data_IF_522431069004
#
_entry.id   IF_522431069004
#
_cell.length_a   1.000
_cell.length_b   1.000
_cell.length_c   1.000
_cell.angle_alpha   90.00
_cell.angle_beta   90.00
_cell.angle_gamma   90.00
#
_symmetry.space_group_name_H-M   'P 1'
#
loop_
_entity.id
_entity.type
_entity.pdbx_description
1 polymer ?
#
# COMPACT_ATOMS: atom_id res chain seq x y z
N UNK A 1 -15.12 -6.01 8.89
CA UNK A 1 -15.22 -4.74 8.42
C UNK A 1 -15.32 -3.20 9.39
N UNK A 2 -14.29 -2.67 9.06
CA UNK A 2 -14.29 -1.75 10.31
C UNK A 2 -15.03 -0.25 9.47
N UNK A 3 -16.98 -0.34 9.44
CA UNK A 3 -17.40 0.65 9.09
C UNK A 3 -16.74 2.56 9.93
N UNK A 4 -16.55 3.61 9.00
CA UNK A 4 -15.74 4.71 9.69
C UNK A 4 -17.44 5.54 10.40
N UNK A 5 -17.43 5.89 11.30
CA UNK A 5 -18.80 6.83 11.30
C UNK A 5 -18.22 8.36 11.50
N UNK A 6 -18.79 8.92 10.91
CA UNK A 6 -18.11 10.58 11.00
C UNK A 6 -19.13 10.75 12.54
N UNK A 7 -17.95 11.41 12.70
CA UNK A 7 -18.13 12.64 14.46
C UNK A 7 -19.22 13.69 13.98
N UNK A 8 -19.23 14.38 12.63
CA UNK A 8 -20.14 15.29 12.39
C UNK A 8 -21.68 14.51 12.36
N UNK A 9 -22.27 13.73 11.69
CA UNK A 9 -22.88 13.24 11.31
C UNK A 9 -23.51 12.02 11.74
N UNK A 10 -22.88 10.95 12.42
CA UNK A 10 -23.25 10.31 13.42
C UNK A 10 -23.29 8.81 12.61
N UNK A 11 -23.61 9.18 10.96
CA UNK A 11 -23.89 8.39 10.21
C UNK A 11 -22.64 6.96 9.96
N UNK A 12 -23.01 6.46 9.46
CA UNK A 12 -22.09 5.16 8.44
C UNK A 12 -21.25 5.75 7.76
N UNK A 13 -20.44 6.04 7.72
CA UNK A 13 -20.14 6.15 5.96
C UNK A 13 -19.31 5.30 5.13
N UNK A 14 -20.18 5.30 4.16
CA UNK A 14 -19.40 4.64 2.57
C UNK A 14 -18.02 4.24 3.11
N UNK A 15 -16.97 3.35 3.05
CA UNK A 15 -15.57 2.82 3.30
C UNK A 15 -15.33 4.01 1.84
N UNK A 16 -14.23 4.77 2.65
CA UNK A 16 -13.62 5.36 1.92
C UNK A 16 -13.00 4.94 0.70
N UNK A 17 -12.85 5.88 -0.53
CA UNK A 17 -12.78 5.50 -1.82
C UNK A 17 -11.05 5.23 -1.75
N UNK A 18 -10.51 4.06 -2.29
CA UNK A 18 -9.64 3.19 -1.90
C UNK A 18 -9.41 2.48 -0.65
N UNK A 19 -10.03 2.42 0.37
CA UNK A 19 -9.57 1.72 1.63
C UNK A 19 -8.47 2.71 2.13
N UNK A 20 -8.62 4.08 2.49
CA UNK A 20 -7.59 4.65 2.96
C UNK A 20 -8.27 4.73 4.33
N UNK A 21 -7.69 4.72 6.05
CA UNK A 21 -8.72 5.30 6.92
C UNK A 21 -8.54 7.04 6.70
N UNK A 22 -9.86 7.20 7.43
CA UNK A 22 -10.33 8.67 7.17
C UNK A 22 -8.78 9.38 7.80
N UNK A 23 -8.35 9.00 9.03
CA UNK A 23 -6.89 9.79 9.50
C UNK A 23 -5.64 9.42 9.22
N UNK A 24 -5.86 8.86 7.50
CA UNK A 24 -4.58 8.61 6.53
C UNK A 24 -4.53 10.26 5.89
N UNK A 25 -3.01 10.63 6.64
CA UNK A 25 -2.18 11.74 6.36
C UNK A 25 -1.75 12.21 4.83
N UNK A 26 -1.60 10.79 4.10
CA UNK A 26 -1.07 10.46 3.06
C UNK A 26 -1.68 9.83 1.44
N UNK A 27 -2.05 9.81 0.85
CA UNK A 27 -2.78 8.91 -0.27
C UNK A 27 -2.15 8.02 -0.95
N UNK A 28 -2.39 7.39 -1.53
CA UNK A 28 -1.44 6.01 -2.22
C UNK A 28 -0.77 6.96 -2.77
N UNK A 29 -0.55 7.72 -4.00
CA UNK A 29 0.01 8.28 -4.69
C UNK A 29 1.74 8.77 -3.98
N UNK A 30 1.13 9.08 -2.90
CA UNK A 30 2.26 9.29 -2.37
C UNK A 30 3.19 8.15 -1.70
N UNK A 31 2.35 7.34 -1.15
CA UNK A 31 2.95 6.09 -0.41
C UNK A 31 3.61 5.60 -1.58
N UNK A 32 3.44 4.94 -2.91
CA UNK A 32 3.31 4.93 -4.18
C UNK A 32 4.88 4.98 -4.54
N UNK A 33 5.11 6.19 -4.69
CA UNK A 33 5.97 7.24 -4.91
C UNK A 33 7.36 6.66 -3.97
N UNK A 34 7.31 6.99 -2.67
CA UNK A 34 8.20 6.54 -1.76
C UNK A 34 8.58 5.29 -1.57
N UNK A 35 7.56 3.80 -2.07
CA UNK A 35 7.48 2.48 -1.73
C UNK A 35 8.42 2.45 -3.03
N UNK A 36 8.43 2.94 -4.64
CA UNK A 36 9.13 2.44 -5.46
C UNK A 36 10.37 3.24 -5.65
N UNK A 37 11.13 4.10 -4.98
CA UNK A 37 12.22 4.71 -4.48
C UNK A 37 12.82 3.53 -3.85
N UNK A 38 12.18 2.99 -2.58
CA UNK A 38 12.68 1.88 -1.64
C UNK A 38 12.94 0.50 -2.31
N UNK A 39 11.94 0.30 -3.40
CA UNK A 39 11.74 -0.84 -4.07
C UNK A 39 13.39 -1.01 -5.01
N UNK A 40 13.73 0.26 -5.83
CA UNK A 40 14.70 0.25 -6.40
C UNK A 40 16.16 0.69 -5.91
N UNK A 41 16.14 0.29 -4.78
CA UNK A 41 17.26 0.00 -3.74
C UNK A 41 17.54 1.79 -3.00
N UNK A 42 16.56 2.62 -3.47
CA UNK A 42 17.08 4.06 -2.67
C UNK A 42 17.24 4.31 -0.60
N UNK A 43 18.11 4.25 0.02
CA UNK A 43 18.09 4.27 1.35
C UNK A 43 16.57 5.29 1.97
N UNK A 44 16.36 4.17 3.09
CA UNK A 44 15.59 4.54 4.33
C UNK A 44 15.89 6.79 4.13
N UNK A 45 17.10 7.09 4.15
CA UNK A 45 17.16 8.05 4.45
C UNK A 45 17.47 9.09 3.27
N UNK A 46 17.83 8.35 1.75
CA UNK A 46 17.80 9.19 0.77
C UNK A 46 15.99 9.23 0.05
N UNK A 47 15.07 8.35 0.72
CA UNK A 47 13.61 8.40 0.28
C UNK A 47 12.82 10.08 1.27
N UNK A 48 13.62 9.58 2.60
CA UNK A 48 13.37 10.41 3.71
C UNK A 48 13.86 12.19 2.63
N UNK A 49 14.82 12.26 1.94
CA UNK A 49 15.37 13.60 1.54
C UNK A 49 13.97 13.77 0.17
N UNK A 50 14.48 12.71 -0.53
CA UNK A 50 13.70 13.39 -1.71
C UNK A 50 12.55 13.44 -1.69
N UNK A 51 11.21 12.99 -0.85
CA UNK A 51 10.23 12.92 -0.66
C UNK A 51 9.49 14.17 0.25
N UNK A 52 11.11 14.42 1.23
CA UNK A 52 10.64 15.52 2.57
C UNK A 52 9.50 15.19 3.19
N UNK A 53 9.52 13.22 3.23
CA UNK A 53 8.89 13.04 4.51
C UNK A 53 9.74 12.35 5.52
N UNK A 54 8.70 12.58 6.68
CA UNK A 54 9.66 11.91 8.15
C UNK A 54 10.49 10.67 7.82
N UNK A 55 11.31 10.21 8.12
CA UNK A 55 12.45 8.99 7.73
C UNK A 55 11.39 7.89 8.94
N UNK A 56 11.13 8.36 9.85
CA UNK A 56 9.78 6.95 10.55
C UNK A 56 8.63 6.75 9.45
N UNK A 57 7.94 7.76 8.82
CA UNK A 57 6.90 7.08 7.72
C UNK A 57 7.06 6.37 6.86
N UNK A 58 8.72 6.83 6.40
CA UNK A 58 8.93 5.98 4.82
C UNK A 58 9.37 4.71 5.86
N UNK A 59 9.80 4.36 6.73
CA UNK A 59 9.95 3.29 7.60
C UNK A 59 8.83 1.98 7.86
N UNK A 60 7.94 3.38 8.51
CA UNK A 60 6.55 2.78 8.79
C UNK A 60 5.93 1.79 7.59
N UNK A 61 6.00 2.67 6.12
CA UNK A 61 5.30 1.99 5.15
C UNK A 61 6.32 0.78 4.73
N UNK A 62 7.74 1.09 4.32
CA UNK A 62 8.51 -0.20 4.14
C UNK A 62 8.10 -1.49 4.99
N UNK A 63 8.23 -0.91 6.20
CA UNK A 63 8.08 -2.57 7.44
C UNK A 63 6.70 -3.11 6.93
N UNK A 64 5.79 -1.98 6.96
CA UNK A 64 4.25 -2.27 6.89
C UNK A 64 4.05 -3.45 5.74
N UNK A 65 4.79 -3.39 4.74
CA UNK A 65 4.94 -3.40 2.77
C UNK A 65 5.09 -5.11 3.47
N UNK A 66 6.46 -5.28 3.93
CA UNK A 66 7.69 -6.38 4.31
C UNK A 66 6.09 -7.73 5.65
N UNK A 67 5.70 -6.98 6.45
CA UNK A 67 5.33 -7.62 7.04
C UNK A 67 3.64 -8.20 6.67
N UNK A 68 3.51 -7.51 5.92
CA UNK A 68 2.08 -8.14 4.88
C UNK A 68 2.04 -9.23 3.61
N UNK A 69 3.50 -8.83 3.06
CA UNK A 69 3.58 -9.66 1.64
C UNK A 69 3.07 -10.51 1.33
N UNK A 70 3.34 -11.82 2.24
CA UNK A 70 2.45 -12.98 2.31
C UNK A 70 1.59 -12.85 2.07
N UNK A 71 0.66 -12.75 2.38
CA UNK A 71 -0.46 -12.51 2.70
C UNK A 71 -1.29 -11.78 1.26
N UNK A 72 -0.42 -10.50 1.13
CA UNK A 72 -0.56 -9.77 -0.12
C UNK A 72 -0.57 -10.53 -1.78
N UNK A 73 0.93 -11.02 -1.69
CA UNK A 73 1.14 -11.70 -2.83
C UNK A 73 0.53 -12.77 -3.11
N UNK A 74 0.08 -13.63 -1.52
CA UNK A 74 -1.31 -14.73 -2.02
C UNK A 74 -2.61 -14.19 -2.86
N UNK A 75 -2.78 -13.12 -2.27
CA UNK A 75 -4.36 -12.83 -2.54
C UNK A 75 -3.99 -12.37 -4.50
N UNK A 76 -3.17 -11.29 -4.34
CA UNK A 76 -3.09 -11.04 -5.83
C UNK A 76 -2.21 -12.02 -6.76
N UNK A 77 -1.42 -12.83 -6.74
CA UNK A 77 -1.12 -14.16 -7.47
C UNK A 77 -2.87 -15.06 -7.53
N UNK A 78 -3.21 -15.03 -6.59
CA UNK A 78 -4.61 -16.10 -7.35
C UNK A 78 -5.22 -15.08 -7.94
N UNK A 79 -5.63 -13.86 -8.19
CA UNK A 79 -6.23 -12.94 -8.95
C UNK A 79 -5.77 -12.97 -10.42
N UNK A 80 -4.23 -12.04 -10.52
CA UNK A 80 -3.87 -12.45 -11.26
C UNK A 80 -2.39 -13.30 -11.65
N UNK A 81 -2.42 -14.40 -12.63
CA UNK A 81 -1.56 -15.21 -12.85
C UNK A 81 -0.60 -14.75 -13.56
N UNK A 82 -0.18 -13.86 -14.04
CA UNK A 82 0.73 -13.50 -13.97
C UNK A 82 2.19 -12.65 -13.58
N UNK A 83 0.99 -12.63 -12.59
CA UNK A 83 2.71 -12.08 -11.03
C UNK A 83 3.13 -13.08 -10.41
N UNK A 84 2.71 -14.41 -10.80
CA UNK A 84 3.40 -15.52 -10.55
C UNK A 84 4.53 -16.11 -10.73
N UNK A 85 5.30 -15.11 -11.72
CA UNK A 85 6.60 -15.71 -12.31
C UNK A 85 7.48 -15.00 -11.36
N UNK A 86 7.04 -14.09 -10.69
CA UNK A 86 8.28 -13.07 -9.71
C UNK A 86 8.27 -13.50 -8.12
N UNK A 87 9.76 -14.35 -8.36
CA UNK A 87 10.12 -14.49 -6.65
C UNK A 87 10.47 -13.73 -5.77
N UNK A 88 11.28 -12.73 -6.84
CA UNK A 88 11.75 -11.75 -5.38
C UNK A 88 10.81 -10.59 -5.44
N UNK A 89 10.93 -10.31 -3.70
CA UNK A 89 9.95 -9.25 -3.21
C UNK A 89 10.07 -7.69 -4.06
N UNK A 90 11.41 -7.42 -4.19
CA UNK A 90 11.10 -5.97 -4.57
C UNK A 90 10.75 -5.82 -6.32
N UNK A 91 11.46 -7.09 -6.99
CA UNK A 91 10.91 -7.18 -8.55
C UNK A 91 8.89 -7.13 -8.41
N UNK A 92 8.49 -8.26 -7.59
CA UNK A 92 7.03 -8.42 -7.60
C UNK A 92 6.34 -7.45 -7.39
N UNK A 93 6.57 -6.27 -6.68
CA UNK A 93 6.11 -5.14 -5.85
C UNK A 93 6.28 -4.28 -7.09
N UNK A 94 7.21 -4.10 -7.59
CA UNK A 94 7.63 -3.31 -8.70
C UNK A 94 6.50 -3.53 -9.80
N UNK A 95 6.34 -4.59 -10.26
CA UNK A 95 5.37 -5.08 -11.30
C UNK A 95 4.00 -5.01 -10.72
N UNK A 96 4.32 -5.16 -9.95
CA UNK A 96 2.41 -4.67 -8.85
C UNK A 96 1.99 -3.47 -8.94
N UNK A 97 2.70 -2.55 -9.21
CA UNK A 97 2.79 -1.04 -9.13
C UNK A 97 2.42 -0.62 -10.92
N UNK A 98 3.64 -1.62 -11.56
CA UNK A 98 3.52 -0.98 -12.42
C UNK A 98 2.52 -1.42 -13.62
N UNK A 99 1.44 -2.57 -13.18
CA UNK A 99 0.24 -2.77 -13.85
C UNK A 99 -1.07 -2.46 -13.21
N UNK A 100 -1.17 -2.50 -11.58
CA UNK A 100 -2.09 -2.06 -11.14
C UNK A 100 -2.22 -0.73 -10.38
N UNK A 101 -1.08 -0.27 -10.14
CA UNK A 101 -0.39 0.68 -9.48
C UNK A 101 -0.91 0.55 -7.96
N UNK A 102 -0.41 0.92 -6.91
CA UNK A 102 -0.81 0.56 -5.15
C UNK A 102 -1.89 0.71 -4.96
N UNK A 103 -2.54 1.77 -5.70
CA UNK A 103 -4.24 2.28 -4.91
C UNK A 103 -4.54 1.46 -5.61
N UNK A 104 -4.86 0.68 -6.88
CA UNK A 104 -5.92 -0.53 -7.08
C UNK A 104 -5.51 -1.72 -6.46
N UNK A 105 -4.30 -1.98 -6.44
CA UNK A 105 -3.85 -3.30 -5.32
C UNK A 105 -4.87 -3.20 -4.20
N UNK A 106 -4.31 -2.21 -3.47
CA UNK A 106 -4.78 -2.21 -2.16
C UNK A 106 -6.76 -2.17 -2.32
N UNK A 107 -6.85 -1.75 -3.50
CA UNK A 107 -8.78 -1.88 -3.48
C UNK A 107 -9.32 -3.30 -3.47
N UNK A 108 -8.57 -3.98 -4.32
CA UNK A 108 -8.73 -5.37 -4.18
C UNK A 108 -7.86 -6.71 -2.85
N UNK A 109 -7.04 -5.67 -2.37
CA UNK A 109 -6.31 -6.58 -1.21
C UNK A 109 -7.74 -6.37 0.16
N UNK A 110 -8.65 -5.10 -0.37
CA UNK A 110 -9.45 -4.96 1.48
C UNK A 110 -11.03 -5.40 0.61
N UNK A 111 -10.58 -6.14 -0.37
CA UNK A 111 -12.30 -7.43 -0.90
C UNK A 111 -11.90 -8.94 0.21
N UNK A 112 -10.51 -8.87 0.68
CA UNK A 112 -10.46 -10.53 0.92
C UNK A 112 -9.24 -10.19 2.54
N UNK A 113 -8.62 -8.98 2.79
CA UNK A 113 -7.86 -8.80 3.55
C UNK A 113 -8.66 -7.69 4.64
N UNK A 114 -7.84 -7.04 5.77
CA UNK A 114 -7.87 -5.71 6.44
C UNK A 114 -6.40 -5.23 5.63
N UNK A 115 -6.88 -4.48 5.04
CA UNK A 115 -5.45 -2.90 4.03
C UNK A 115 -6.19 -1.87 5.43
N UNK A 116 -5.21 -1.40 5.81
CA UNK A 116 -4.83 -0.03 6.72
C UNK A 116 -5.09 1.27 5.91
#
# INVERSE_FOLDING_TARGET
MLRFLCVGCVRTCSRLPACLSPRRWYDWAVQQAVLLLLLSGVSLHGCACASGLDRHTVRRWRDWLHERDQAFAFVLRSRWPELGRVADFNAFWRNVIDELTLQQAMNWLDRELVVP
#
